data_IF_940968997254
#
_entry.id   IF_940968997254
#
_cell.length_a   1.000
_cell.length_b   1.000
_cell.length_c   1.000
_cell.angle_alpha   90.00
_cell.angle_beta   90.00
_cell.angle_gamma   90.00
#
_symmetry.space_group_name_H-M   'P 1'
#
loop_
_entity.id
_entity.type
_entity.pdbx_description
1 polymer ?
#
# COMPACT_ATOMS: atom_id res chain seq x y z
N UNK A 1 -19.19 -19.31 3.11
CA UNK A 1 -19.71 -17.86 3.77
C UNK A 1 -21.16 -17.78 3.59
N UNK A 2 -21.59 -17.76 4.81
CA UNK A 2 -23.11 -17.30 4.91
C UNK A 2 -23.58 -16.25 4.61
N UNK A 3 -24.63 -15.36 4.08
CA UNK A 3 -25.42 -14.26 3.21
C UNK A 3 -25.17 -13.22 4.12
N UNK A 4 -25.50 -13.60 5.34
CA UNK A 4 -25.46 -12.68 6.94
C UNK A 4 -23.89 -12.14 7.07
N UNK A 5 -23.11 -13.18 6.96
CA UNK A 5 -21.52 -12.63 6.92
C UNK A 5 -20.79 -12.30 6.01
N UNK A 6 -21.79 -12.27 4.68
CA UNK A 6 -20.99 -11.29 3.60
C UNK A 6 -21.30 -10.08 3.53
N UNK A 7 -23.05 -9.77 4.46
CA UNK A 7 -23.69 -8.46 4.18
C UNK A 7 -22.70 -7.78 5.48
N UNK A 8 -22.03 -8.05 6.44
CA UNK A 8 -21.74 -7.93 7.64
C UNK A 8 -19.92 -7.34 7.56
N UNK A 9 -19.52 -8.14 6.74
CA UNK A 9 -17.89 -8.21 6.53
C UNK A 9 -18.09 -6.90 5.37
N UNK A 10 -18.71 -7.08 4.34
CA UNK A 10 -18.99 -5.43 3.24
C UNK A 10 -19.39 -4.49 4.10
N UNK A 11 -20.15 -4.58 4.72
CA UNK A 11 -20.76 -3.21 5.52
C UNK A 11 -19.75 -2.44 6.56
N UNK A 12 -18.82 -3.82 7.50
CA UNK A 12 -17.70 -3.79 8.48
C UNK A 12 -16.82 -2.55 7.21
N UNK A 13 -16.19 -3.43 6.16
CA UNK A 13 -15.02 -2.92 5.08
C UNK A 13 -15.57 -2.11 4.97
N UNK A 14 -16.88 -1.22 4.72
CA UNK A 14 -17.27 0.07 3.64
C UNK A 14 -17.24 1.31 4.62
N UNK A 15 -17.64 0.66 6.15
CA UNK A 15 -17.37 1.77 7.39
C UNK A 15 -15.56 1.78 7.88
N UNK A 16 -15.49 1.16 7.86
CA UNK A 16 -13.87 0.90 8.20
C UNK A 16 -13.33 2.12 6.71
N UNK A 17 -13.18 1.38 5.72
CA UNK A 17 -12.69 2.18 4.63
C UNK A 17 -13.11 3.58 4.27
N UNK A 18 -14.38 4.05 4.69
CA UNK A 18 -14.59 5.32 4.77
C UNK A 18 -14.41 6.16 5.91
N UNK A 19 -13.68 5.62 6.95
CA UNK A 19 -13.43 6.72 8.30
C UNK A 19 -11.91 6.65 8.16
N UNK A 20 -11.25 5.38 7.58
CA UNK A 20 -9.71 5.81 7.06
C UNK A 20 -9.52 6.17 6.12
N UNK A 21 -10.69 6.70 5.05
CA UNK A 21 -10.08 7.33 3.73
C UNK A 21 -9.75 8.78 4.25
N UNK A 22 -10.79 9.06 4.93
CA UNK A 22 -11.09 10.50 5.76
C UNK A 22 -9.58 10.93 6.39
N UNK A 23 -9.39 10.32 7.57
CA UNK A 23 -8.01 10.31 8.49
C UNK A 23 -6.46 10.43 7.67
N UNK A 24 -6.30 9.53 6.52
CA UNK A 24 -5.45 9.47 5.62
C UNK A 24 -5.41 10.91 4.61
N UNK A 25 -6.99 11.39 4.23
CA UNK A 25 -6.69 12.44 3.30
C UNK A 25 -6.54 13.85 4.61
N UNK A 26 -6.76 13.47 5.20
CA UNK A 26 -6.88 15.31 6.20
C UNK A 26 -5.29 15.31 6.79
N UNK A 27 -4.45 13.79 7.19
CA UNK A 27 -3.49 14.23 7.90
C UNK A 27 -2.12 14.64 6.04
N UNK A 28 -2.56 14.06 5.31
CA UNK A 28 -1.76 14.40 3.99
C UNK A 28 -1.81 15.86 3.67
N UNK A 29 -3.52 16.10 4.02
CA UNK A 29 -3.43 17.81 3.36
C UNK A 29 -3.20 18.69 4.56
N UNK A 30 -2.52 18.03 5.64
CA UNK A 30 -2.18 19.44 6.84
C UNK A 30 -0.72 19.18 6.83
N UNK A 31 -0.25 17.90 6.22
CA UNK A 31 1.52 17.85 5.66
C UNK A 31 1.61 19.07 4.55
N UNK A 32 1.41 18.16 3.49
CA UNK A 32 0.87 19.79 2.65
C UNK A 32 0.84 21.08 2.89
N UNK A 33 0.39 21.28 3.94
CA UNK A 33 -0.46 22.26 3.98
C UNK A 33 0.91 23.38 4.70
N UNK A 34 1.84 22.75 5.33
CA UNK A 34 3.27 23.28 6.02
C UNK A 34 4.56 23.37 5.27
N UNK A 35 3.60 23.10 3.62
CA UNK A 35 5.35 22.89 2.67
C UNK A 35 4.76 24.77 1.84
N UNK A 36 6.06 24.76 1.01
CA UNK A 36 5.87 26.04 0.04
C UNK A 36 5.04 25.21 -0.76
N UNK A 37 3.99 26.71 -1.91
CA UNK A 37 3.47 26.66 -2.95
C UNK A 37 4.34 25.85 -4.03
N UNK A 38 5.74 25.91 -4.33
CA UNK A 38 6.18 25.44 -5.29
C UNK A 38 6.61 24.11 -5.42
N UNK A 39 6.90 24.04 -3.92
CA UNK A 39 7.17 22.14 -3.55
C UNK A 39 5.66 21.75 -3.41
N UNK A 40 4.63 22.02 -2.82
CA UNK A 40 3.83 21.35 -2.95
C UNK A 40 2.67 20.75 -3.82
N UNK A 41 3.10 21.71 -5.26
CA UNK A 41 2.16 21.32 -6.55
C UNK A 41 3.51 20.46 -7.24
N UNK A 42 5.20 20.32 -6.87
CA UNK A 42 5.51 19.29 -7.50
C UNK A 42 5.68 17.96 -6.86
N UNK A 43 5.46 17.85 -5.84
CA UNK A 43 4.78 16.75 -4.97
C UNK A 43 3.80 16.40 -5.59
N UNK A 44 2.97 16.92 -5.68
CA UNK A 44 1.48 16.47 -5.95
C UNK A 44 0.92 16.16 -7.22
N UNK A 45 2.49 16.55 -8.37
CA UNK A 45 2.43 16.10 -10.02
C UNK A 45 2.93 14.38 -9.78
N UNK A 46 4.52 15.10 -8.81
CA UNK A 46 5.77 13.71 -9.20
C UNK A 46 5.11 12.58 -8.37
N UNK A 47 4.68 12.87 -6.97
CA UNK A 47 4.77 12.43 -5.40
C UNK A 47 3.11 11.41 -6.06
N UNK A 48 2.50 12.02 -6.54
CA UNK A 48 1.29 11.42 -7.29
C UNK A 48 1.32 10.29 -8.27
N UNK A 49 1.85 10.75 -8.84
CA UNK A 49 2.58 9.89 -10.38
C UNK A 49 3.49 8.77 -10.24
N UNK A 50 4.09 8.59 -9.28
CA UNK A 50 5.33 7.82 -8.91
C UNK A 50 4.18 6.65 -7.88
N UNK A 51 3.64 7.65 -7.11
CA UNK A 51 2.52 6.19 -5.86
C UNK A 51 1.61 5.93 -6.61
N UNK A 52 0.83 6.69 -7.92
CA UNK A 52 0.22 5.69 -8.40
C UNK A 52 0.69 4.26 -9.70
N UNK A 53 1.47 5.50 -10.56
CA UNK A 53 1.77 4.51 -11.77
C UNK A 53 3.10 3.48 -11.47
N UNK A 54 3.81 4.04 -10.70
CA UNK A 54 5.11 3.52 -10.27
C UNK A 54 4.99 2.06 -9.41
N UNK A 55 4.79 2.91 -8.39
CA UNK A 55 4.50 1.66 -6.96
C UNK A 55 2.84 1.00 -7.04
N UNK A 56 2.11 1.69 -7.94
CA UNK A 56 0.80 0.50 -7.76
C UNK A 56 0.73 -0.12 -9.19
N UNK A 57 1.55 0.14 -10.31
CA UNK A 57 1.18 -0.43 -11.86
C UNK A 57 2.28 -1.00 -11.99
N UNK A 58 3.98 -0.76 -11.90
CA UNK A 58 5.34 -1.35 -11.89
C UNK A 58 5.62 -2.11 -11.07
N UNK A 59 5.14 -1.39 -9.78
CA UNK A 59 6.11 -2.18 -8.75
C UNK A 59 5.56 -3.86 -8.14
N UNK A 60 4.16 -4.30 -8.48
CA UNK A 60 3.77 -5.40 -8.44
C UNK A 60 3.97 -6.36 -9.78
N UNK A 61 4.23 -5.42 -10.73
CA UNK A 61 4.53 -5.97 -12.38
C UNK A 61 6.52 -6.71 -12.26
N UNK A 62 6.82 -5.83 -11.89
CA UNK A 62 8.69 -6.04 -11.21
C UNK A 62 8.52 -7.42 -10.14
N UNK A 63 7.87 -7.20 -9.42
CA UNK A 63 7.73 -8.53 -8.08
C UNK A 63 7.34 -9.64 -9.52
N UNK A 64 6.27 -9.89 -9.86
CA UNK A 64 6.08 -11.01 -10.89
C UNK A 64 6.48 -11.48 -11.66
N UNK A 65 7.91 -10.17 -12.31
CA UNK A 65 8.98 -10.88 -13.42
C UNK A 65 10.08 -11.47 -12.45
N UNK A 66 10.58 -11.14 -11.38
CA UNK A 66 11.77 -11.28 -11.34
C UNK A 66 11.06 -12.52 -10.27
N UNK A 67 10.34 -12.99 -10.03
CA UNK A 67 9.64 -14.29 -9.01
C UNK A 67 9.41 -15.93 -9.97
N UNK A 68 9.29 -15.18 -11.19
CA UNK A 68 9.06 -16.24 -12.48
C UNK A 68 10.07 -16.36 -13.53
N UNK A 69 10.99 -16.80 -13.25
CA UNK A 69 12.05 -16.95 -14.37
C UNK A 69 12.05 -17.05 -15.73
N UNK A 70 10.75 -17.76 -16.03
CA UNK A 70 10.71 -18.42 -17.20
C UNK A 70 9.21 -18.16 -18.24
N UNK A 71 9.26 -16.99 -17.70
CA UNK A 71 8.11 -15.82 -18.54
C UNK A 71 8.43 -14.84 -19.11
N UNK A 72 8.70 -14.42 -20.62
CA UNK A 72 8.63 -13.38 -21.08
C UNK A 72 8.14 -12.30 -20.54
N UNK A 73 8.88 -10.89 -20.48
CA UNK A 73 8.06 -9.55 -20.19
C UNK A 73 6.81 -9.55 -20.78
N UNK A 74 6.79 -10.23 -21.90
CA UNK A 74 5.54 -10.29 -22.82
C UNK A 74 4.13 -10.90 -21.97
N UNK A 75 4.50 -12.01 -21.81
CA UNK A 75 3.77 -13.17 -20.54
C UNK A 75 3.78 -12.85 -19.40
N UNK A 76 3.94 -12.45 -18.59
CA UNK A 76 3.98 -11.74 -17.47
C UNK A 76 2.90 -10.53 -17.48
N UNK A 77 2.99 -9.45 -18.75
CA UNK A 77 1.55 -8.67 -18.64
C UNK A 77 0.04 -9.12 -19.05
N UNK A 78 0.58 -10.16 -19.77
CA UNK A 78 -0.66 -11.24 -20.14
C UNK A 78 -1.13 -11.99 -19.05
N UNK A 79 -0.26 -12.32 -18.22
CA UNK A 79 -0.48 -13.30 -16.88
C UNK A 79 -1.36 -12.54 -16.03
N UNK A 80 -0.85 -11.61 -15.92
CA UNK A 80 -1.25 -10.31 -14.96
C UNK A 80 -2.96 -9.95 -15.39
N UNK A 81 -2.98 -10.03 -16.60
CA UNK A 81 -4.69 -9.40 -17.06
C UNK A 81 -5.39 -10.89 -16.71
N UNK A 82 -4.95 -11.60 -17.16
CA UNK A 82 -5.54 -13.24 -17.96
C UNK A 82 -6.17 -13.87 -16.20
N UNK A 83 -6.03 -13.40 -15.12
CA UNK A 83 -6.25 -13.87 -14.14
C UNK A 83 -5.59 -15.19 -13.78
N UNK A 84 -4.01 -15.61 -13.95
CA UNK A 84 -3.34 -17.11 -13.93
C UNK A 84 -3.21 -17.03 -12.72
N UNK A 85 -3.79 -18.52 -12.34
CA UNK A 85 -3.34 -18.89 -10.31
C UNK A 85 -2.05 -18.80 -10.50
N UNK A 86 -0.93 -18.92 -11.21
CA UNK A 86 0.74 -18.48 -10.70
C UNK A 86 0.86 -17.28 -10.73
N UNK A 87 -0.10 -16.21 -11.10
CA UNK A 87 0.89 -14.94 -10.84
C UNK A 87 0.04 -14.60 -8.92
N UNK A 88 -1.52 -15.19 -8.90
CA UNK A 88 -2.13 -15.42 -7.20
C UNK A 88 -0.61 -15.81 -6.44
N UNK A 89 -0.40 -17.30 -6.68
CA UNK A 89 0.84 -17.86 -6.16
C UNK A 89 1.85 -17.15 -5.87
N UNK A 90 2.82 -16.36 -6.58
CA UNK A 90 4.05 -15.40 -7.09
C UNK A 90 3.65 -14.55 -6.12
N UNK A 91 2.17 -13.74 -6.13
CA UNK A 91 1.67 -12.59 -4.91
C UNK A 91 2.25 -13.57 -3.59
N UNK A 92 1.53 -14.60 -2.90
CA UNK A 92 1.25 -15.10 -1.80
C UNK A 92 2.57 -15.55 -1.66
N UNK A 93 3.71 -15.93 -2.34
CA UNK A 93 5.08 -16.32 -2.08
C UNK A 93 5.92 -15.23 -1.50
N UNK A 94 5.78 -13.74 -2.29
CA UNK A 94 6.36 -12.69 -2.43
C UNK A 94 6.02 -11.73 -1.24
N UNK A 95 4.61 -11.71 -0.83
CA UNK A 95 3.87 -11.35 -0.16
C UNK A 95 4.77 -11.26 1.47
N UNK A 96 5.49 -12.28 2.39
CA UNK A 96 6.42 -12.71 3.07
C UNK A 96 7.04 -11.58 3.53
N UNK A 97 8.24 -11.82 2.15
CA UNK A 97 8.98 -10.43 2.10
C UNK A 97 9.06 -8.97 2.57
N UNK A 98 7.69 -8.78 1.77
CA UNK A 98 7.21 -7.33 1.46
C UNK A 98 6.91 -6.75 2.96
N UNK A 99 5.74 -8.15 3.65
CA UNK A 99 5.51 -7.77 4.90
C UNK A 99 6.27 -7.76 6.01
N UNK A 100 7.60 -8.70 6.15
CA UNK A 100 8.60 -8.37 6.75
C UNK A 100 9.24 -6.82 6.53
N UNK A 101 9.17 -6.40 6.17
CA UNK A 101 9.72 -5.08 6.10
C UNK A 101 8.68 -4.23 6.41
N UNK A 102 7.66 -4.10 6.03
CA UNK A 102 7.28 -3.07 6.68
C UNK A 102 6.48 -3.49 8.24
N UNK A 103 6.45 -4.63 8.74
CA UNK A 103 6.62 -5.30 10.42
C UNK A 103 7.63 -4.97 10.51
N UNK A 104 8.75 -4.72 10.32
CA UNK A 104 10.01 -4.21 10.99
C UNK A 104 9.81 -2.58 11.15
N UNK A 105 9.32 -1.93 9.91
CA UNK A 105 9.10 -0.66 10.25
C UNK A 105 8.20 0.15 11.18
N UNK A 106 6.61 -1.04 11.15
CA UNK A 106 5.83 -1.21 12.53
C UNK A 106 6.50 -1.28 13.51
N UNK A 107 7.35 -2.05 14.14
CA UNK A 107 8.27 -2.39 15.14
C UNK A 107 8.93 -0.88 15.54
N UNK A 108 10.02 -0.68 14.67
CA UNK A 108 10.36 0.56 15.01
C UNK A 108 9.87 1.83 15.63
N UNK A 109 8.67 2.22 14.82
CA UNK A 109 7.60 2.69 14.84
C UNK A 109 7.13 2.63 16.63
N UNK A 110 7.06 1.55 17.15
CA UNK A 110 6.44 1.64 18.04
C UNK A 110 7.70 1.72 19.36
N UNK A 111 8.96 1.50 18.85
CA UNK A 111 9.74 1.50 20.19
C UNK A 111 10.26 3.31 19.57
N UNK A 112 10.29 3.31 18.94
CA UNK A 112 10.67 4.97 18.86
C UNK A 112 9.54 6.00 19.40
N UNK A 113 7.98 5.82 19.37
CA UNK A 113 7.12 5.82 20.49
C UNK A 113 7.46 5.73 21.88
N UNK A 114 7.39 4.28 21.88
CA UNK A 114 7.65 4.20 23.81
C UNK A 114 8.85 4.74 24.17
N UNK A 115 9.89 5.10 23.79
CA UNK A 115 10.89 5.37 23.74
C UNK A 115 11.77 6.64 23.83
N UNK A 116 11.60 7.34 22.69
CA UNK A 116 12.24 8.46 22.10
C UNK A 116 10.96 9.70 22.04
N UNK A 117 9.98 9.40 21.76
CA UNK A 117 8.64 10.35 21.64
C UNK A 117 8.59 10.80 23.18
N UNK A 118 8.91 12.25 23.55
CA UNK A 118 8.63 13.23 24.53
C UNK A 118 7.00 12.99 25.14
N UNK A 119 6.65 12.20 25.92
CA UNK A 119 5.29 11.91 26.36
C UNK A 119 4.93 12.64 27.35
N UNK A 120 4.22 14.32 26.93
CA UNK A 120 3.93 15.39 27.91
C UNK A 120 1.93 14.36 28.46
N UNK A 121 2.66 13.43 29.61
CA UNK A 121 1.35 13.23 30.35
C UNK A 121 1.18 14.40 30.99
N UNK A 122 0.01 14.86 30.39
CA UNK A 122 -0.58 16.22 31.43
C UNK A 122 -1.09 15.97 33.11
#
# INVERSE_FOLDING_TARGET
MDIVSMIVIVAGLVLFETISSIDNAIINAEVLSTMQAKARRWFLVWGLFIAVFVVRGVLPFLIVWVVNPGLGPWEAITATFSSDPRVVAAIELSAPILLIGGGTFLVFLFFHWLFLESKNFG
#
